data_IF_371272597982
#
_entry.id   IF_371272597982
#
_cell.length_a   1.000
_cell.length_b   1.000
_cell.length_c   1.000
_cell.angle_alpha   90.00
_cell.angle_beta   90.00
_cell.angle_gamma   90.00
#
_symmetry.space_group_name_H-M   'P 1'
#
loop_
_entity.id
_entity.type
_entity.pdbx_description
1 polymer ?
#
# COMPACT_ATOMS: atom_id res chain seq x y z
N UNK A 1 -31.62 3.26 137.47
CA UNK A 1 -31.90 4.38 136.76
C UNK A 1 -31.26 4.04 135.55
N UNK A 2 -32.18 4.35 133.99
CA UNK A 2 -31.68 3.85 132.88
C UNK A 2 -30.86 3.39 131.85
N UNK A 3 -31.56 2.45 130.96
CA UNK A 3 -30.96 2.35 129.39
C UNK A 3 -32.17 1.59 129.26
N UNK A 4 -32.88 1.37 129.13
CA UNK A 4 -34.34 0.62 128.42
C UNK A 4 -34.74 1.31 127.20
N UNK A 5 -33.86 1.96 126.71
CA UNK A 5 -34.43 2.96 125.32
C UNK A 5 -33.54 2.80 124.42
N UNK A 6 -31.43 2.16 124.65
CA UNK A 6 -31.27 2.11 123.10
C UNK A 6 -31.32 1.29 122.51
N UNK A 7 -32.30 -0.01 122.69
CA UNK A 7 -32.14 -1.42 121.88
C UNK A 7 -33.54 -1.18 120.44
N UNK A 8 -34.49 -0.54 120.58
CA UNK A 8 -35.23 -0.08 120.09
C UNK A 8 -34.43 0.88 118.73
N UNK A 9 -33.65 1.53 118.74
CA UNK A 9 -33.42 2.22 117.71
C UNK A 9 -32.36 2.06 116.69
N UNK A 10 -31.35 0.86 117.79
CA UNK A 10 -30.46 0.20 116.76
C UNK A 10 -31.28 -0.96 115.90
N UNK A 11 -31.98 -1.43 116.27
CA UNK A 11 -32.95 -2.23 115.28
C UNK A 11 -33.72 -2.06 114.27
N UNK A 12 -33.76 -0.86 114.08
CA UNK A 12 -34.33 -0.08 112.99
C UNK A 12 -33.44 0.35 111.72
N UNK A 13 -32.41 0.60 112.30
CA UNK A 13 -31.04 1.54 111.81
C UNK A 13 -30.19 0.12 111.00
N UNK A 14 -30.59 -0.91 111.71
CA UNK A 14 -29.61 -2.50 111.13
C UNK A 14 -30.41 -3.20 109.93
N UNK A 15 -32.09 -2.89 110.08
CA UNK A 15 -32.83 -3.16 108.80
C UNK A 15 -32.80 -2.12 107.54
N UNK A 16 -33.26 -0.71 107.97
CA UNK A 16 -32.81 -0.12 106.86
C UNK A 16 -31.61 -0.35 106.06
N UNK A 17 -30.66 -0.36 106.67
CA UNK A 17 -29.63 -0.60 106.13
C UNK A 17 -29.26 -2.17 105.54
N UNK A 18 -29.83 -3.15 105.53
CA UNK A 18 -29.45 -4.33 105.11
C UNK A 18 -30.98 -4.11 103.79
N UNK A 19 -31.87 -3.06 103.92
CA UNK A 19 -32.81 -3.12 102.90
C UNK A 19 -32.19 -2.52 101.85
N UNK A 20 -31.44 -0.71 102.33
CA UNK A 20 -31.11 -0.48 101.29
C UNK A 20 -29.18 -0.87 100.15
N UNK A 21 -28.80 -2.04 101.17
CA UNK A 21 -27.96 -2.86 100.56
C UNK A 21 -27.93 -3.91 99.47
N UNK A 22 -29.42 -4.74 99.86
CA UNK A 22 -30.00 -5.66 99.14
C UNK A 22 -30.76 -5.07 97.37
N UNK A 23 -31.36 -3.79 97.79
CA UNK A 23 -31.60 -2.36 96.51
C UNK A 23 -30.61 -2.56 96.00
N UNK A 24 -28.95 -2.01 96.31
CA UNK A 24 -28.14 -1.36 95.97
C UNK A 24 -27.44 -2.52 94.76
N UNK A 25 -27.39 -3.78 95.55
CA UNK A 25 -26.81 -5.08 95.33
C UNK A 25 -28.03 -5.28 93.84
N UNK A 26 -28.95 -5.50 93.86
CA UNK A 26 -30.26 -5.74 92.83
C UNK A 26 -30.25 -4.72 91.87
N UNK A 27 -29.76 -3.31 92.10
CA UNK A 27 -29.44 -2.22 90.51
C UNK A 27 -27.75 -2.55 90.20
N UNK A 28 -27.15 -2.81 90.89
CA UNK A 28 -25.71 -3.38 90.45
C UNK A 28 -26.50 -4.64 89.76
N UNK A 29 -26.68 -5.60 89.73
CA UNK A 29 -27.21 -6.74 89.20
C UNK A 29 -28.14 -6.35 87.87
N UNK A 30 -29.49 -5.29 88.08
CA UNK A 30 -29.92 -5.04 86.44
C UNK A 30 -28.90 -3.94 85.72
N UNK A 31 -28.10 -3.00 86.34
CA UNK A 31 -26.68 -2.53 85.73
C UNK A 31 -25.98 -3.39 84.83
N UNK A 32 -25.59 -4.66 85.57
CA UNK A 32 -25.14 -5.53 84.79
C UNK A 32 -25.80 -6.47 83.50
N UNK A 33 -26.99 -6.57 83.69
CA UNK A 33 -27.70 -7.82 82.88
C UNK A 33 -28.25 -6.54 81.99
N UNK A 34 -28.43 -5.70 82.28
CA UNK A 34 -28.23 -4.23 80.90
C UNK A 34 -27.64 -4.34 79.92
N UNK A 35 -26.06 -4.31 80.84
CA UNK A 35 -25.00 -3.62 79.94
C UNK A 35 -24.94 -5.20 78.77
N UNK A 36 -25.36 -6.51 79.49
CA UNK A 36 -24.93 -7.87 79.17
C UNK A 36 -25.84 -7.54 77.86
N UNK A 37 -27.13 -7.56 77.95
CA UNK A 37 -27.97 -7.25 76.79
C UNK A 37 -28.01 -6.52 75.83
N UNK A 38 -27.26 -4.91 76.00
CA UNK A 38 -26.75 -4.33 75.03
C UNK A 38 -25.47 -4.64 74.34
N UNK A 39 -24.37 -5.26 75.00
CA UNK A 39 -23.60 -6.07 73.92
C UNK A 39 -24.01 -7.48 73.48
N UNK A 40 -24.97 -8.08 73.68
CA UNK A 40 -25.56 -9.24 72.61
C UNK A 40 -26.36 -8.33 71.89
N UNK A 41 -27.00 -7.43 71.97
CA UNK A 41 -27.53 -6.80 70.85
C UNK A 41 -26.88 -6.18 69.73
N UNK A 42 -25.55 -6.01 70.44
CA UNK A 42 -24.45 -5.05 69.37
C UNK A 42 -23.95 -6.30 68.94
N UNK A 43 -23.71 -7.49 69.05
CA UNK A 43 -23.08 -8.72 68.82
C UNK A 43 -23.64 -9.16 68.10
N UNK A 44 -25.16 -9.46 67.85
CA UNK A 44 -26.27 -9.64 66.76
C UNK A 44 -26.38 -8.51 65.69
N UNK A 45 -26.11 -7.80 65.86
CA UNK A 45 -25.67 -6.12 64.79
C UNK A 45 -24.83 -6.39 64.36
N UNK A 46 -23.50 -6.65 64.52
CA UNK A 46 -22.43 -6.77 64.43
C UNK A 46 -22.16 -8.12 63.24
N UNK A 47 -23.05 -9.21 63.20
CA UNK A 47 -22.88 -10.54 63.13
C UNK A 47 -23.97 -10.20 61.92
N UNK A 48 -24.61 -9.60 61.84
CA UNK A 48 -25.59 -9.33 60.91
C UNK A 48 -25.39 -8.57 59.81
N UNK A 49 -24.02 -7.62 59.92
CA UNK A 49 -23.41 -6.83 59.37
C UNK A 49 -22.43 -7.36 58.06
N UNK A 50 -21.54 -8.39 59.27
CA UNK A 50 -20.93 -9.13 58.90
C UNK A 50 -21.51 -10.30 57.43
N UNK A 51 -22.55 -10.73 57.72
CA UNK A 51 -23.32 -11.94 56.67
C UNK A 51 -23.81 -10.65 55.75
N UNK A 52 -24.55 -9.34 56.08
CA UNK A 52 -24.40 -8.73 54.50
C UNK A 52 -23.47 -8.16 54.03
N UNK A 53 -22.14 -7.75 54.52
CA UNK A 53 -21.21 -7.62 53.34
C UNK A 53 -20.60 -8.93 52.94
N UNK A 54 -20.68 -10.12 53.33
CA UNK A 54 -19.88 -11.53 52.85
C UNK A 54 -20.92 -11.78 51.99
N UNK A 55 -22.21 -11.65 51.90
CA UNK A 55 -23.02 -11.39 50.78
C UNK A 55 -23.19 -10.68 50.01
N UNK A 56 -23.26 -9.50 50.20
CA UNK A 56 -22.57 -8.09 49.32
C UNK A 56 -21.51 -8.75 48.06
N UNK A 57 -20.24 -9.23 48.49
CA UNK A 57 -19.23 -9.65 48.28
C UNK A 57 -19.03 -11.01 47.41
N UNK A 58 -20.30 -11.65 47.70
CA UNK A 58 -20.02 -12.89 47.12
C UNK A 58 -21.10 -12.95 45.92
N UNK A 59 -22.47 -12.14 46.07
CA UNK A 59 -22.77 -11.56 45.11
C UNK A 59 -22.24 -10.76 43.66
N UNK A 60 -21.12 -9.62 44.38
CA UNK A 60 -20.22 -9.08 43.49
C UNK A 60 -19.68 -10.62 42.68
N UNK A 61 -18.56 -11.10 43.30
CA UNK A 61 -17.99 -12.14 42.56
C UNK A 61 -18.80 -12.85 41.87
N UNK A 62 -20.27 -13.19 42.02
CA UNK A 62 -21.37 -13.94 41.28
C UNK A 62 -21.71 -13.34 39.44
N UNK A 63 -21.27 -12.12 39.75
CA UNK A 63 -21.72 -11.00 38.30
C UNK A 63 -20.76 -10.99 37.64
N UNK A 64 -19.36 -11.39 37.74
CA UNK A 64 -18.68 -11.98 36.85
C UNK A 64 -17.55 -10.82 36.34
N UNK A 65 -17.02 -9.82 37.61
CA UNK A 65 -16.15 -9.05 37.48
C UNK A 65 -14.56 -9.22 37.38
N UNK A 66 -13.67 -8.57 36.48
CA UNK A 66 -12.52 -9.12 36.61
C UNK A 66 -11.58 -8.25 37.26
N UNK A 67 -10.84 -8.71 38.74
CA UNK A 67 -9.90 -7.89 39.43
C UNK A 67 -9.20 -7.05 38.68
N UNK A 68 -8.40 -5.80 38.57
CA UNK A 68 -7.47 -5.00 38.31
C UNK A 68 -6.47 -5.80 37.84
N UNK A 69 -5.73 -6.91 38.39
CA UNK A 69 -5.21 -7.89 38.07
C UNK A 69 -5.36 -9.15 37.35
N UNK A 70 -6.45 -9.42 36.71
CA UNK A 70 -6.78 -10.29 36.03
C UNK A 70 -7.61 -9.65 34.64
N UNK A 71 -8.03 -8.28 34.66
CA UNK A 71 -8.02 -7.54 33.82
C UNK A 71 -6.70 -7.65 32.91
N UNK A 72 -6.10 -7.22 33.12
CA UNK A 72 -4.18 -7.02 33.05
C UNK A 72 -3.86 -8.32 31.98
N UNK A 73 -4.20 -9.06 33.07
CA UNK A 73 -3.24 -10.78 32.71
C UNK A 73 -4.51 -10.93 31.11
N UNK A 74 -5.56 -10.49 31.70
CA UNK A 74 -6.42 -11.01 29.96
C UNK A 74 -6.24 -10.51 28.86
N UNK A 75 -5.66 -8.67 29.29
CA UNK A 75 -5.30 -7.98 28.32
C UNK A 75 -3.82 -8.43 27.64
N UNK A 76 -2.87 -8.49 28.41
CA UNK A 76 -1.70 -9.14 27.77
C UNK A 76 -1.55 -10.51 27.47
N UNK A 77 -2.50 -11.23 28.03
CA UNK A 77 -2.88 -12.73 27.17
C UNK A 77 -3.42 -12.15 25.64
N UNK A 78 -4.59 -11.82 25.50
CA UNK A 78 -5.22 -11.51 24.10
C UNK A 78 -4.47 -10.55 23.20
N UNK A 79 -3.36 -9.14 24.19
CA UNK A 79 -2.27 -8.81 23.17
C UNK A 79 -1.19 -9.45 22.37
N UNK A 80 -0.60 -10.94 23.61
CA UNK A 80 0.65 -12.00 22.86
C UNK A 80 0.10 -12.98 21.79
N UNK A 81 -1.58 -13.53 22.01
CA UNK A 81 -2.45 -13.85 20.68
C UNK A 81 -2.71 -13.80 19.61
N UNK A 82 -3.01 -12.28 19.87
CA UNK A 82 -3.39 -11.06 18.61
C UNK A 82 -2.07 -11.13 17.75
N UNK A 83 -1.16 -10.86 18.86
CA UNK A 83 0.92 -10.64 17.97
C UNK A 83 1.16 -11.87 17.39
N UNK A 84 0.76 -13.28 18.25
CA UNK A 84 1.30 -14.44 17.22
C UNK A 84 -0.04 -14.71 16.14
N UNK A 85 -1.36 -14.16 16.55
CA UNK A 85 -2.41 -14.84 15.29
C UNK A 85 -1.74 -13.88 14.01
N UNK A 86 -1.40 -12.50 14.15
CA UNK A 86 -1.40 -11.50 13.18
C UNK A 86 0.31 -12.43 12.85
N UNK A 87 1.52 -12.75 13.22
CA UNK A 87 2.37 -12.97 12.86
C UNK A 87 2.36 -14.47 12.37
N UNK A 88 1.55 -14.81 12.53
CA UNK A 88 0.98 -16.50 11.66
C UNK A 88 0.26 -15.95 10.42
N UNK A 89 -0.80 -15.03 10.48
CA UNK A 89 -1.16 -14.78 9.19
C UNK A 89 -0.28 -14.00 7.80
N UNK A 90 0.60 -13.29 8.55
CA UNK A 90 1.35 -12.42 7.55
C UNK A 90 2.17 -13.58 6.95
N UNK A 91 3.14 -14.70 7.98
CA UNK A 91 3.79 -15.83 7.03
C UNK A 91 2.38 -16.73 6.69
N UNK A 92 1.71 -17.03 6.78
CA UNK A 92 0.77 -18.13 5.99
C UNK A 92 0.20 -17.20 4.81
N UNK A 93 0.15 -15.89 4.51
CA UNK A 93 0.02 -15.38 3.20
C UNK A 93 1.04 -15.44 2.40
N UNK A 94 2.64 -14.57 2.72
CA UNK A 94 3.53 -15.25 2.36
C UNK A 94 3.81 -16.83 1.83
N UNK A 95 3.78 -17.51 3.04
CA UNK A 95 3.61 -19.24 2.59
C UNK A 95 2.82 -19.48 1.08
N UNK A 96 1.68 -18.87 1.34
CA UNK A 96 0.43 -19.11 0.31
C UNK A 96 0.87 -18.91 -0.94
N UNK A 97 1.26 -17.58 -1.08
CA UNK A 97 2.21 -16.49 -2.48
C UNK A 97 3.14 -17.81 -2.94
N UNK A 98 3.87 -17.83 -2.30
CA UNK A 98 5.22 -18.66 -2.58
C UNK A 98 4.47 -19.97 -3.12
N UNK A 99 3.89 -20.57 -2.38
CA UNK A 99 3.43 -22.17 -2.93
C UNK A 99 2.38 -22.57 -4.30
N UNK A 100 1.76 -21.18 -4.64
CA UNK A 100 0.91 -20.72 -5.33
C UNK A 100 1.94 -20.21 -6.75
N UNK A 101 3.36 -20.27 -6.62
CA UNK A 101 4.08 -19.45 -7.48
C UNK A 101 4.53 -18.31 -8.07
N UNK A 102 3.96 -17.39 -6.90
CA UNK A 102 4.74 -15.87 -6.81
C UNK A 102 6.01 -15.50 -6.55
N UNK A 103 6.58 -14.61 -7.20
CA UNK A 103 7.69 -14.51 -7.00
C UNK A 103 7.72 -13.65 -5.62
N UNK A 104 9.55 -14.25 -4.94
CA UNK A 104 9.28 -13.63 -3.68
C UNK A 104 9.14 -11.65 -3.84
N UNK A 105 9.13 -10.89 -4.64
CA UNK A 105 9.29 -9.49 -5.01
C UNK A 105 7.58 -9.22 -4.59
N UNK A 106 6.54 -10.04 -5.70
CA UNK A 106 5.31 -10.33 -5.62
C UNK A 106 4.63 -10.16 -3.82
N UNK A 107 5.10 -11.61 -3.47
CA UNK A 107 4.42 -12.16 -2.30
C UNK A 107 4.93 -10.58 -0.47
N UNK A 108 6.06 -9.79 -1.19
CA UNK A 108 6.75 -8.29 -0.20
C UNK A 108 5.79 -7.22 -0.67
N UNK A 109 5.24 -7.06 -1.95
CA UNK A 109 4.60 -6.42 -2.53
C UNK A 109 3.25 -6.35 -1.46
N UNK A 110 2.94 -7.25 -1.53
CA UNK A 110 1.45 -8.07 -1.13
C UNK A 110 1.15 -7.15 0.80
N UNK A 111 2.39 -7.08 1.38
CA UNK A 111 2.86 -6.75 2.61
C UNK A 111 2.76 -5.17 3.04
N UNK A 112 2.44 -4.21 1.77
CA UNK A 112 3.03 -3.40 1.95
C UNK A 112 2.33 -2.47 0.98
N UNK A 113 0.98 -2.73 0.60
CA UNK A 113 -0.27 -1.95 -0.10
C UNK A 113 0.08 -0.24 0.14
N UNK A 114 0.52 0.28 0.69
CA UNK A 114 0.32 1.46 0.53
C UNK A 114 1.82 2.32 0.29
N UNK A 115 2.36 1.27 -0.26
CA UNK A 115 4.11 1.84 -1.38
C UNK A 115 4.13 0.79 -1.92
N UNK A 116 4.80 1.61 -3.10
CA UNK A 116 6.00 0.73 -4.06
C UNK A 116 6.86 0.12 -3.89
N UNK A 117 6.72 -1.46 -4.20
CA UNK A 117 8.39 -1.59 -3.79
C UNK A 117 8.94 -2.59 -5.03
N UNK A 118 10.30 -1.82 -5.21
CA UNK A 118 11.18 -1.72 -5.96
C UNK A 118 12.80 -2.43 -5.80
N UNK A 119 12.32 -4.10 -6.37
CA UNK A 119 13.81 -4.79 -6.49
C UNK A 119 14.67 -4.09 -7.18
N UNK A 120 15.84 -3.94 -6.87
CA UNK A 120 17.16 -3.84 -7.64
C UNK A 120 18.46 -3.97 -7.07
N UNK A 121 19.45 -4.59 -7.50
CA UNK A 121 20.92 -4.46 -6.97
C UNK A 121 20.57 -5.22 -6.15
N UNK A 122 19.79 -6.69 -6.01
CA UNK A 122 19.94 -7.16 -4.39
C UNK A 122 19.27 -6.68 -3.10
N UNK A 123 18.39 -5.93 -3.28
CA UNK A 123 17.49 -5.22 -2.13
C UNK A 123 16.40 -4.24 -2.65
N UNK A 124 15.43 -4.51 -1.76
CA UNK A 124 14.25 -3.73 -1.87
C UNK A 124 14.20 -2.26 -1.48
N UNK A 125 13.42 -1.11 -2.32
CA UNK A 125 13.63 -0.07 -2.63
C UNK A 125 11.76 0.27 -1.73
N UNK A 126 11.27 1.37 -0.97
CA UNK A 126 10.03 1.25 -0.35
C UNK A 126 9.88 2.84 -0.60
N UNK A 127 8.53 3.20 -1.50
CA UNK A 127 8.46 4.74 -1.75
C UNK A 127 6.78 4.60 -1.66
N UNK A 128 6.28 5.72 -0.48
CA UNK A 128 5.24 5.96 -0.11
C UNK A 128 4.50 6.19 -1.35
N UNK A 129 3.41 4.96 -1.94
CA UNK A 129 2.08 6.17 -2.85
C UNK A 129 1.61 7.09 -2.59
N UNK A 130 1.95 8.62 -3.79
CA UNK A 130 1.70 9.81 -3.41
C UNK A 130 0.39 9.62 -3.80
N UNK A 131 -0.73 10.81 -2.60
CA UNK A 131 -1.63 11.38 -3.66
C UNK A 131 -2.10 12.34 -4.20
N UNK A 132 -1.39 12.92 -3.95
CA UNK A 132 -0.56 14.30 -4.96
C UNK A 132 -0.59 14.09 -6.83
N UNK A 133 -0.57 12.99 -7.15
CA UNK A 133 -0.22 11.97 -8.54
C UNK A 133 -1.53 11.45 -9.05
N UNK A 134 -2.26 11.45 -9.83
CA UNK A 134 -3.51 10.45 -10.11
C UNK A 134 -3.16 9.38 -9.95
N UNK A 135 -4.32 8.28 -9.91
CA UNK A 135 -4.30 7.17 -9.82
C UNK A 135 -5.02 6.85 -10.86
N UNK A 136 -4.93 5.39 -11.73
CA UNK A 136 -5.07 4.73 -12.81
C UNK A 136 -6.82 4.27 -12.70
N UNK A 137 -7.16 4.00 -11.52
CA UNK A 137 -8.58 3.40 -10.81
C UNK A 137 -8.77 2.41 -11.19
N UNK A 138 -8.17 1.72 -12.97
CA UNK A 138 -8.59 0.17 -12.91
C UNK A 138 -7.96 -0.64 -11.82
N UNK A 139 -9.21 -1.96 -11.88
CA UNK A 139 -9.00 -2.67 -11.01
C UNK A 139 -8.57 -4.45 -12.07
N UNK A 140 -8.56 -5.40 -11.23
CA UNK A 140 -7.54 -6.27 -12.17
C UNK A 140 -8.85 -6.96 -13.33
N UNK A 141 -10.20 -7.15 -13.14
CA UNK A 141 -11.13 -7.47 -13.81
C UNK A 141 -10.99 -6.60 -14.53
N UNK A 142 -10.68 -5.46 -14.86
CA UNK A 142 -11.08 -4.15 -16.33
C UNK A 142 -10.42 -4.89 -17.15
N UNK A 143 -9.48 -5.54 -17.50
CA UNK A 143 -8.44 -6.18 -18.33
C UNK A 143 -8.92 -7.47 -18.27
N UNK A 144 -8.79 -8.07 -19.82
CA UNK A 144 -8.68 -9.56 -19.63
C UNK A 144 -8.12 -9.88 -21.42
N UNK A 145 -7.16 -10.83 -21.63
CA UNK A 145 -6.69 -11.41 -22.63
C UNK A 145 -7.74 -12.25 -23.03
N UNK A 146 -7.78 -11.50 -24.85
CA UNK A 146 -8.66 -12.00 -25.77
C UNK A 146 -8.14 -13.26 -26.31
N UNK A 147 -9.33 -13.63 -27.53
CA UNK A 147 -8.49 -14.80 -27.87
C UNK A 147 -7.52 -14.89 -29.29
N UNK A 148 -7.73 -13.66 -29.25
CA UNK A 148 -6.35 -13.22 -30.63
C UNK A 148 -4.80 -12.94 -29.66
N UNK A 149 -5.02 -12.78 -28.23
CA UNK A 149 -3.83 -12.60 -27.51
C UNK A 149 -3.65 -11.32 -27.26
N UNK A 150 -4.46 -10.06 -27.92
CA UNK A 150 -4.17 -9.04 -26.82
C UNK A 150 -5.01 -8.48 -25.97
N UNK A 151 -4.23 -7.42 -25.21
CA UNK A 151 -5.21 -6.95 -24.10
C UNK A 151 -6.46 -6.43 -24.11
N UNK A 152 -7.57 -6.77 -23.49
CA UNK A 152 -8.72 -6.28 -23.87
C UNK A 152 -9.44 -5.25 -22.41
N UNK A 153 -9.75 -4.03 -23.02
CA UNK A 153 -10.50 -3.24 -21.61
C UNK A 153 -11.85 -3.75 -21.50
N UNK A 154 -12.34 -4.10 -21.10
CA UNK A 154 -14.24 -5.37 -20.40
C UNK A 154 -14.55 -4.54 -19.29
N UNK A 155 -13.91 -3.67 -18.59
CA UNK A 155 -14.69 -2.74 -17.76
C UNK A 155 -16.20 -2.00 -17.83
N UNK A 156 -16.59 -1.70 -16.90
CA UNK A 156 -17.72 -0.58 -17.15
C UNK A 156 -17.66 0.74 -17.60
N UNK A 157 -16.35 1.21 -17.61
CA UNK A 157 -16.23 2.62 -17.81
C UNK A 157 -16.35 3.18 -19.42
N UNK A 158 -17.76 3.34 -20.16
CA UNK A 158 -17.57 3.44 -21.38
C UNK A 158 -16.87 5.05 -21.96
N UNK A 159 -16.26 5.69 -21.04
CA UNK A 159 -15.31 6.73 -21.33
C UNK A 159 -13.54 5.94 -21.85
N UNK A 160 -13.45 4.78 -21.43
CA UNK A 160 -12.37 4.03 -21.92
C UNK A 160 -12.59 3.69 -23.25
N UNK A 161 -11.99 4.40 -24.07
CA UNK A 161 -11.95 3.85 -25.89
C UNK A 161 -9.87 3.13 -25.77
N UNK A 162 -9.97 2.07 -25.33
CA UNK A 162 -9.02 1.34 -25.89
C UNK A 162 -8.05 0.87 -27.02
N UNK A 163 -7.16 1.52 -27.19
CA UNK A 163 -6.65 0.53 -28.98
C UNK A 163 -5.26 0.05 -28.57
N UNK A 164 -5.33 -1.03 -29.30
CA UNK A 164 -4.15 -2.11 -29.18
C UNK A 164 -2.56 -1.50 -29.93
N UNK A 165 -1.77 -1.86 -29.92
CA UNK A 165 -0.73 -1.61 -30.36
C UNK A 165 0.30 -2.33 -30.09
N UNK A 166 1.63 -1.94 -31.30
CA UNK A 166 2.86 -2.98 -31.05
C UNK A 166 4.04 -1.46 -30.88
N UNK A 167 4.93 -1.90 -30.31
CA UNK A 167 6.33 -1.11 -30.47
C UNK A 167 7.62 -1.98 -31.29
N UNK A 168 7.92 -1.25 -32.24
CA UNK A 168 8.97 -1.86 -32.99
C UNK A 168 10.09 -1.89 -33.80
N UNK A 169 11.55 -1.91 -33.77
CA UNK A 169 12.79 -1.33 -34.12
C UNK A 169 12.69 -2.18 -35.16
N UNK A 170 14.28 -1.73 -35.84
CA UNK A 170 14.93 -3.42 -36.65
C UNK A 170 15.20 -4.72 -35.37
N UNK A 171 14.62 -4.97 -34.66
CA UNK A 171 14.36 -6.36 -34.27
C UNK A 171 13.68 -7.20 -34.49
N UNK A 172 12.50 -6.66 -34.94
CA UNK A 172 11.45 -7.44 -35.70
C UNK A 172 11.74 -7.51 -36.94
N UNK A 173 12.62 -7.22 -37.95
CA UNK A 173 13.35 -7.24 -39.07
C UNK A 173 12.10 -6.39 -40.30
N UNK A 174 11.98 -7.85 -41.05
CA UNK A 174 10.74 -6.89 -42.17
C UNK A 174 9.55 -7.38 -41.42
N UNK A 175 8.05 -6.70 -41.87
CA UNK A 175 7.55 -6.57 -41.02
C UNK A 175 6.27 -6.34 -42.78
N UNK A 176 5.05 -7.42 -42.76
CA UNK A 176 4.62 -7.70 -43.50
C UNK A 176 2.38 -6.70 -42.99
N UNK A 177 2.82 -5.57 -43.29
CA UNK A 177 1.87 -4.60 -42.39
C UNK A 177 0.44 -4.76 -42.68
N UNK A 178 0.55 -5.27 -43.78
CA UNK A 178 -0.87 -5.55 -44.14
C UNK A 178 -1.63 -6.81 -43.43
N UNK A 179 -0.89 -7.79 -42.65
CA UNK A 179 -1.37 -8.44 -42.05
C UNK A 179 -1.00 -7.93 -40.74
N UNK A 180 -0.54 -7.45 -40.21
CA UNK A 180 -0.32 -6.42 -38.67
C UNK A 180 -1.86 -5.79 -38.56
N UNK A 181 -1.73 -4.83 -40.00
CA UNK A 181 -3.20 -4.18 -39.82
C UNK A 181 -4.29 -5.04 -39.83
N UNK A 182 -4.59 -6.22 -40.35
CA UNK A 182 -5.76 -6.84 -40.33
C UNK A 182 -5.72 -8.08 -39.11
N UNK A 183 -4.45 -8.02 -38.29
CA UNK A 183 -4.38 -8.66 -36.70
C UNK A 183 -5.36 -7.51 -36.00
N UNK A 184 -5.90 -6.51 -36.17
CA UNK A 184 -6.45 -5.57 -35.50
C UNK A 184 -5.17 -4.60 -34.56
N UNK A 185 -4.17 -4.47 -35.32
CA UNK A 185 -3.09 -3.43 -34.97
C UNK A 185 -3.51 -1.98 -35.03
N UNK A 186 -4.11 -0.93 -33.91
CA UNK A 186 -4.47 0.57 -34.09
C UNK A 186 -3.47 1.19 -34.79
N UNK A 187 -2.23 1.32 -33.47
CA UNK A 187 -1.25 1.86 -33.79
C UNK A 187 0.46 1.43 -33.38
N UNK A 188 1.51 1.70 -34.12
CA UNK A 188 2.45 1.39 -33.57
C UNK A 188 3.79 2.51 -33.25
N UNK A 189 4.22 2.54 -32.09
CA UNK A 189 5.39 3.08 -31.85
C UNK A 189 6.71 2.78 -32.13
N UNK A 190 7.47 3.11 -33.68
CA UNK A 190 8.22 2.79 -34.23
C UNK A 190 10.04 3.09 -33.44
N UNK A 191 10.66 2.22 -33.16
CA UNK A 191 12.57 3.33 -32.95
C UNK A 191 12.63 3.90 -34.35
N UNK A 192 12.68 5.49 -33.88
CA UNK A 192 13.40 6.25 -34.71
C UNK A 192 15.07 6.54 -34.53
N UNK A 193 15.24 5.86 -33.28
CA UNK A 193 16.83 5.69 -32.76
C UNK A 193 17.15 5.74 -31.37
N UNK A 194 18.59 5.74 -31.52
CA UNK A 194 19.16 5.63 -29.67
C UNK A 194 20.31 6.48 -29.99
N UNK A 195 20.77 7.09 -28.59
CA UNK A 195 22.03 6.88 -27.95
C UNK A 195 22.77 5.53 -27.42
N UNK A 196 23.85 5.40 -28.25
CA UNK A 196 24.90 4.11 -27.65
C UNK A 196 25.21 4.25 -25.92
N UNK A 197 25.29 3.24 -25.83
CA UNK A 197 25.83 3.14 -23.92
C UNK A 197 26.90 3.16 -23.53
N UNK A 198 27.84 3.11 -24.62
CA UNK A 198 29.38 3.48 -23.98
C UNK A 198 29.74 4.86 -24.68
N UNK A 199 29.86 4.88 -26.03
CA UNK A 199 30.36 5.97 -26.96
C UNK A 199 29.60 7.38 -26.47
N UNK A 200 28.42 7.12 -26.30
CA UNK A 200 26.96 8.42 -26.53
C UNK A 200 26.83 8.20 -27.94
N UNK A 201 26.91 7.73 -29.21
CA UNK A 201 27.03 7.72 -30.47
C UNK A 201 25.55 7.75 -30.40
N UNK A 202 24.73 8.87 -31.52
CA UNK A 202 23.74 9.25 -32.36
C UNK A 202 23.67 7.99 -33.13
N UNK A 203 22.68 6.78 -33.30
CA UNK A 203 22.48 6.16 -34.03
C UNK A 203 20.95 6.01 -34.99
N UNK A 204 20.30 6.42 -36.01
CA UNK A 204 18.91 6.02 -36.96
C UNK A 204 19.07 4.55 -36.73
N UNK A 205 17.56 4.13 -36.24
CA UNK A 205 16.97 2.52 -36.05
C UNK A 205 17.49 2.03 -37.95
N UNK A 206 17.68 0.87 -38.81
CA UNK A 206 17.99 1.18 -39.89
C UNK A 206 16.64 0.60 -40.46
N UNK A 207 15.81 0.45 -39.48
CA UNK A 207 14.11 0.07 -40.28
C UNK A 207 13.18 0.86 -39.65
N UNK A 208 13.52 2.18 -39.57
CA UNK A 208 12.76 3.31 -39.34
C UNK A 208 11.49 3.72 -40.30
N UNK A 209 12.42 4.23 -41.44
CA UNK A 209 11.65 4.49 -42.51
C UNK A 209 10.87 3.61 -43.17
N UNK A 210 10.77 2.06 -43.11
CA UNK A 210 10.22 0.80 -43.74
C UNK A 210 8.83 0.48 -42.55
N UNK A 211 9.46 1.12 -41.11
CA UNK A 211 8.11 0.85 -40.37
C UNK A 211 7.40 1.80 -40.16
N UNK A 212 7.66 3.06 -40.44
CA UNK A 212 7.03 4.44 -40.29
C UNK A 212 5.51 4.47 -42.00
N UNK A 213 6.61 3.94 -42.83
CA UNK A 213 6.03 4.04 -43.67
C UNK A 213 4.85 3.26 -43.91
N UNK A 214 5.39 1.46 -43.88
CA UNK A 214 4.76 0.58 -43.91
C UNK A 214 3.48 0.65 -43.13
N UNK A 215 3.40 1.27 -41.79
CA UNK A 215 2.33 1.63 -40.76
C UNK A 215 1.55 2.19 -41.49
N UNK A 216 1.81 3.60 -41.58
CA UNK A 216 0.97 4.29 -42.44
C UNK A 216 0.60 4.05 -43.32
N UNK A 217 0.71 3.46 -44.71
CA UNK A 217 0.17 3.03 -46.04
C UNK A 217 -0.84 1.89 -45.65
N UNK A 218 -0.70 0.75 -44.68
CA UNK A 218 -2.18 0.55 -44.15
C UNK A 218 -2.96 1.10 -42.87
N UNK A 219 -2.70 2.29 -42.96
CA UNK A 219 -4.03 2.79 -41.89
C UNK A 219 -3.70 2.36 -40.69
N UNK A 220 -2.46 2.34 -40.09
CA UNK A 220 -2.11 2.45 -38.94
C UNK A 220 -1.68 3.26 -38.09
N UNK A 221 -1.91 4.16 -37.48
CA UNK A 221 -1.30 5.55 -36.51
C UNK A 221 0.22 5.25 -35.68
N UNK A 222 0.65 6.55 -36.10
CA UNK A 222 2.30 5.75 -35.99
C UNK A 222 2.86 7.14 -34.84
N UNK A 223 3.47 6.17 -33.48
CA UNK A 223 4.08 7.51 -32.85
C UNK A 223 5.57 6.74 -33.33
N UNK A 224 6.60 7.64 -32.40
CA UNK A 224 7.90 7.60 -32.95
C UNK A 224 8.36 7.37 -31.09
N UNK A 225 9.51 6.24 -30.96
CA UNK A 225 10.34 6.78 -29.57
C UNK A 225 12.22 6.72 -29.41
N UNK A 226 12.74 7.24 -28.61
CA UNK A 226 14.24 7.53 -28.94
C UNK A 226 14.63 6.65 -27.62
N UNK A 227 15.46 5.73 -27.42
CA UNK A 227 16.19 5.09 -26.80
C UNK A 227 17.27 5.69 -26.05
N UNK A 228 17.36 6.41 -24.92
CA UNK A 228 17.96 7.76 -24.71
C UNK A 228 19.31 7.06 -24.04
N UNK A 229 20.41 7.75 -23.61
CA UNK A 229 21.83 7.30 -22.93
C UNK A 229 21.96 8.85 -22.73
N UNK A 230 21.17 9.87 -22.64
CA UNK A 230 21.98 11.29 -22.74
C UNK A 230 22.45 11.53 -21.22
N UNK A 231 23.38 12.01 -20.86
CA UNK A 231 23.69 12.61 -19.37
C UNK A 231 23.50 13.84 -19.38
N UNK A 232 23.24 15.16 -20.08
CA UNK A 232 23.23 15.89 -19.77
C UNK A 232 22.17 16.68 -20.63
N UNK A 233 21.71 17.77 -20.52
CA UNK A 233 20.17 18.69 -21.49
C UNK A 233 21.21 18.76 -22.68
N UNK A 234 22.81 18.64 -23.21
CA UNK A 234 22.75 19.08 -24.54
C UNK A 234 22.46 18.19 -25.45
N UNK A 235 22.97 16.97 -24.78
CA UNK A 235 22.16 15.29 -25.15
C UNK A 235 21.15 14.74 -25.29
N UNK A 236 20.38 15.49 -24.56
CA UNK A 236 19.07 15.38 -24.45
C UNK A 236 18.59 16.27 -25.75
N UNK A 237 19.26 17.07 -26.05
CA UNK A 237 18.46 17.98 -27.34
C UNK A 237 19.28 17.25 -28.48
N UNK A 238 20.30 17.40 -28.48
CA UNK A 238 21.30 16.29 -30.05
C UNK A 238 19.63 14.72 -30.04
N UNK A 239 19.46 14.53 -29.19
CA UNK A 239 18.49 13.28 -29.44
C UNK A 239 17.18 13.82 -30.05
N UNK A 240 16.57 14.69 -29.21
CA UNK A 240 15.24 15.20 -30.26
C UNK A 240 15.32 15.78 -31.23
N UNK A 241 16.56 16.75 -31.58
CA UNK A 241 16.45 17.19 -32.83
C UNK A 241 16.89 16.37 -33.83
N UNK A 242 17.76 15.20 -33.48
CA UNK A 242 17.56 13.84 -34.34
C UNK A 242 16.19 13.77 -34.90
N UNK A 243 15.24 13.30 -33.66
CA UNK A 243 13.34 12.57 -34.12
C UNK A 243 13.30 13.77 -34.91
N UNK A 244 13.26 14.98 -34.55
CA UNK A 244 12.79 15.86 -35.53
C UNK A 244 12.89 15.85 -36.53
N UNK A 245 13.81 15.95 -37.14
CA UNK A 245 14.81 16.13 -38.55
C UNK A 245 14.09 14.88 -39.27
N UNK A 246 14.34 13.58 -38.63
CA UNK A 246 13.26 12.22 -38.84
C UNK A 246 12.31 11.79 -39.34
N UNK A 247 11.18 12.53 -38.43
CA UNK A 247 9.97 12.44 -38.23
C UNK A 247 9.32 13.78 -39.78
N UNK A 248 9.83 15.28 -39.90
CA UNK A 248 9.33 15.85 -41.07
C UNK A 248 8.66 15.41 -41.82
N UNK A 249 9.62 14.52 -42.75
CA UNK A 249 8.20 14.15 -43.64
C UNK A 249 7.10 13.44 -43.77
N UNK A 250 6.92 12.62 -42.46
CA UNK A 250 5.87 12.02 -41.96
C UNK A 250 4.58 12.37 -41.23
N UNK A 251 3.69 11.72 -41.69
CA UNK A 251 2.40 12.51 -40.39
C UNK A 251 2.26 11.09 -39.23
N UNK A 252 2.96 12.05 -38.17
CA UNK A 252 3.13 11.19 -36.57
C UNK A 252 1.97 11.62 -36.37
N UNK A 253 1.04 10.73 -35.73
CA UNK A 253 -0.65 11.02 -34.78
C UNK A 253 0.27 10.74 -33.76
N UNK A 254 0.65 9.75 -33.53
CA UNK A 254 0.80 9.21 -31.90
C UNK A 254 2.13 9.95 -31.09
N UNK A 255 2.38 9.65 -29.95
CA UNK A 255 3.42 10.88 -28.95
C UNK A 255 4.62 10.24 -29.54
N UNK A 256 5.81 11.52 -29.56
CA UNK A 256 7.46 11.24 -29.40
C UNK A 256 7.31 10.95 -28.21
N UNK A 257 8.44 9.54 -28.16
CA UNK A 257 8.70 9.65 -26.88
C UNK A 257 10.01 9.21 -26.31
N UNK A 258 10.11 9.50 -25.34
CA UNK A 258 11.73 9.08 -24.79
C UNK A 258 11.65 7.65 -23.91
N UNK A 259 12.42 6.90 -24.28
CA UNK A 259 12.60 5.75 -23.38
C UNK A 259 13.79 5.56 -22.58
N UNK A 260 13.34 5.52 -21.53
CA UNK A 260 14.08 5.78 -20.21
C UNK A 260 14.12 4.78 -19.46
N UNK A 261 15.12 3.58 -19.53
CA UNK A 261 15.34 2.16 -18.93
C UNK A 261 16.56 2.38 -18.23
N UNK A 262 16.74 1.40 -17.09
CA UNK A 262 18.19 1.47 -16.06
C UNK A 262 19.46 0.89 -17.23
N UNK A 263 20.04 1.42 -16.82
CA UNK A 263 21.51 1.04 -17.36
C UNK A 263 21.88 -0.31 -16.58
N UNK A 264 22.23 -0.74 -18.34
CA UNK A 264 22.20 -2.57 -18.69
C UNK A 264 24.22 -2.87 -17.95
N UNK A 265 24.33 -2.30 -17.85
CA UNK A 265 25.50 -2.14 -16.78
C UNK A 265 26.12 -1.41 -16.11
N UNK A 266 26.69 -1.34 -14.99
CA UNK A 266 27.64 -0.39 -13.90
C UNK A 266 28.88 0.73 -15.37
N UNK A 267 29.11 0.09 -16.36
CA UNK A 267 29.98 0.50 -16.92
C UNK A 267 29.32 1.77 -18.50
N UNK A 268 27.86 1.44 -18.25
CA UNK A 268 26.94 1.88 -19.41
C UNK A 268 26.74 3.80 -18.75
N UNK A 269 26.74 5.10 -19.34
CA UNK A 269 27.03 6.10 -19.23
C UNK A 269 26.12 6.30 -18.32
N UNK A 270 24.81 5.78 -18.43
CA UNK A 270 23.95 6.56 -17.68
C UNK A 270 24.24 5.98 -15.82
N UNK A 271 24.82 4.75 -15.82
CA UNK A 271 24.89 3.85 -14.58
C UNK A 271 24.97 4.88 -12.90
N UNK A 272 25.92 5.78 -13.21
CA UNK A 272 25.69 6.74 -12.13
C UNK A 272 25.08 8.43 -12.29
N UNK A 273 23.82 8.50 -12.82
CA UNK A 273 23.21 9.17 -13.24
C UNK A 273 22.39 9.35 -11.72
N UNK A 274 22.34 10.89 -11.25
CA UNK A 274 21.26 10.88 -10.49
C UNK A 274 19.84 11.39 -10.88
N UNK A 275 18.86 11.09 -9.71
CA UNK A 275 17.33 11.52 -9.94
C UNK A 275 17.30 12.63 -10.96
N UNK A 276 17.83 13.88 -10.70
CA UNK A 276 17.99 15.13 -11.26
C UNK A 276 18.27 15.22 -12.23
N UNK A 277 19.52 13.93 -12.92
CA UNK A 277 19.84 14.25 -13.90
C UNK A 277 19.35 13.55 -15.08
N UNK A 278 18.30 12.50 -14.62
CA UNK A 278 17.36 11.73 -15.45
C UNK A 278 16.30 13.04 -15.73
N UNK A 279 16.02 13.47 -14.82
CA UNK A 279 14.25 14.51 -15.06
C UNK A 279 15.24 15.71 -16.00
N UNK A 280 15.93 16.29 -15.44
CA UNK A 280 16.97 17.35 -16.60
C UNK A 280 16.66 17.00 -17.86
N UNK A 281 17.35 15.57 -17.96
CA UNK A 281 17.06 15.13 -19.89
C UNK A 281 15.77 14.62 -20.38
N UNK A 282 15.10 14.17 -19.07
CA UNK A 282 13.41 13.68 -19.44
C UNK A 282 13.35 15.38 -19.74
N UNK A 283 12.93 16.02 -18.87
CA UNK A 283 12.18 17.35 -19.14
C UNK A 283 12.35 18.21 -20.25
N UNK A 284 14.14 18.44 -20.79
CA UNK A 284 14.60 18.94 -21.93
C UNK A 284 13.50 18.41 -23.06
N UNK A 285 14.07 16.72 -23.23
CA UNK A 285 13.01 16.38 -24.22
C UNK A 285 11.76 16.89 -24.53
N UNK A 286 11.30 16.28 -23.18
CA UNK A 286 9.80 17.06 -23.10
C UNK A 286 9.52 18.00 -23.96
N UNK A 287 10.28 18.91 -23.61
CA UNK A 287 9.63 20.92 -23.58
C UNK A 287 9.93 20.53 -24.76
N UNK A 288 10.99 20.24 -25.64
CA UNK A 288 11.53 20.46 -27.05
C UNK A 288 10.84 19.92 -28.32
N UNK A 289 10.07 18.98 -27.81
CA UNK A 289 9.38 17.92 -28.65
C UNK A 289 7.48 18.43 -28.30
N UNK A 290 7.28 19.00 -27.58
CA UNK A 290 6.07 19.90 -26.90
C UNK A 290 6.16 21.09 -27.83
N UNK A 291 7.38 21.79 -27.98
CA UNK A 291 7.57 22.81 -28.80
C UNK A 291 7.78 22.98 -30.17
N UNK A 292 8.04 22.17 -30.22
CA UNK A 292 7.68 21.43 -31.78
C UNK A 292 6.43 21.03 -32.36
N UNK A 293 5.34 20.86 -31.90
CA UNK A 293 4.21 21.07 -32.04
C UNK A 293 3.61 19.12 -31.90
N UNK A 294 4.20 18.10 -31.26
CA UNK A 294 4.47 17.04 -31.10
C UNK A 294 3.70 16.82 -29.18
N UNK A 295 3.08 15.48 -29.47
CA UNK A 295 3.10 15.23 -28.12
C UNK A 295 4.39 14.67 -27.49
N UNK A 296 4.83 15.13 -26.22
CA UNK A 296 5.63 14.06 -25.54
C UNK A 296 5.34 12.94 -24.89
N UNK A 297 5.67 12.08 -24.51
CA UNK A 297 5.59 11.21 -24.04
C UNK A 297 6.84 10.05 -22.99
N UNK A 298 6.89 9.49 -22.24
CA UNK A 298 7.78 9.30 -20.87
C UNK A 298 6.99 7.69 -20.89
N UNK A 299 8.40 7.06 -21.96
CA UNK A 299 8.14 5.44 -21.50
C UNK A 299 9.16 5.03 -19.87
N UNK A 300 8.86 3.59 -19.54
CA UNK A 300 9.81 3.48 -18.75
C UNK A 300 9.04 2.04 -17.88
N UNK A 301 9.53 1.64 -16.93
CA UNK A 301 8.59 0.47 -16.00
C UNK A 301 8.85 1.25 -14.75
N UNK A 302 8.19 0.83 -13.64
CA UNK A 302 8.12 1.00 -12.42
C UNK A 302 9.86 1.38 -11.81
N UNK A 303 10.67 1.02 -11.80
CA UNK A 303 11.76 1.60 -11.15
C UNK A 303 12.03 2.59 -12.19
N UNK A 304 11.81 3.34 -13.35
CA UNK A 304 12.25 4.07 -13.89
C UNK A 304 11.77 4.98 -13.43
N UNK A 305 10.08 5.35 -12.83
CA UNK A 305 9.09 6.35 -12.00
C UNK A 305 9.58 6.44 -10.88
N UNK A 306 10.50 5.39 -10.02
CA UNK A 306 10.95 5.59 -8.87
C UNK A 306 12.26 5.37 -8.62
N UNK A 307 13.52 4.66 -8.86
CA UNK A 307 14.65 4.89 -8.67
C UNK A 307 15.17 5.84 -9.77
N UNK A 308 14.80 6.09 -10.78
CA UNK A 308 15.68 7.01 -11.86
C UNK A 308 14.76 8.47 -12.04
N UNK A 309 13.58 8.56 -11.93
CA UNK A 309 12.80 9.83 -11.48
C UNK A 309 11.64 9.53 -10.09
N UNK A 310 11.27 10.88 -9.79
CA UNK A 310 10.12 10.93 -9.17
C UNK A 310 8.99 10.85 -10.08
N UNK A 311 7.85 10.00 -10.01
CA UNK A 311 6.72 10.06 -10.59
C UNK A 311 6.06 11.29 -10.54
N UNK A 312 6.03 12.37 -9.06
CA UNK A 312 5.53 13.41 -9.17
C UNK A 312 6.45 14.52 -9.95
N UNK A 313 7.83 14.41 -10.44
CA UNK A 313 8.08 15.26 -11.19
C UNK A 313 7.90 15.14 -12.56
N UNK A 314 7.18 14.33 -13.16
CA UNK A 314 7.49 14.14 -14.56
C UNK A 314 6.03 13.58 -14.46
N UNK A 315 5.13 13.24 -13.67
CA UNK A 315 3.30 13.13 -14.03
C UNK A 315 2.66 14.39 -14.78
N UNK A 316 3.31 15.13 -15.40
CA UNK A 316 2.53 16.35 -16.36
C UNK A 316 2.63 15.91 -17.55
N UNK A 317 3.07 14.77 -18.10
CA UNK A 317 3.77 14.58 -19.28
C UNK A 317 3.31 13.16 -19.31
N UNK A 318 2.39 12.62 -20.79
CA UNK A 318 1.53 11.13 -21.09
C UNK A 318 2.59 10.35 -20.59
N UNK A 319 2.47 9.17 -19.71
CA UNK A 319 3.50 8.15 -19.24
C UNK A 319 2.62 6.62 -20.11
N UNK A 320 3.68 6.19 -21.06
CA UNK A 320 3.75 4.50 -21.39
C UNK A 320 4.85 3.90 -20.19
N UNK A 321 3.76 2.66 -19.81
CA UNK A 321 4.40 2.20 -18.50
C UNK A 321 4.78 0.39 -19.17
N UNK A 322 5.92 -0.02 -18.52
CA UNK A 322 6.00 -1.08 -19.22
C UNK A 322 6.04 -1.88 -17.32
N UNK A 323 4.96 -3.02 -17.88
CA UNK A 323 4.93 -4.22 -16.85
C UNK A 323 4.22 -5.29 -17.01
N UNK A 324 5.05 -6.85 -17.16
CA UNK A 324 4.68 -7.98 -17.93
C UNK A 324 3.85 -8.40 -16.83
N UNK A 325 2.74 -8.14 -16.20
CA UNK A 325 1.81 -8.83 -15.11
C UNK A 325 0.38 -8.51 -14.73
N UNK A 326 -0.36 -9.25 -14.45
CA UNK A 326 -2.16 -8.95 -14.28
C UNK A 326 -1.86 -9.04 -13.19
N UNK A 327 -3.08 -8.05 -12.27
CA UNK A 327 -2.88 -6.59 -12.56
C UNK A 327 -2.01 -5.92 -12.46
N UNK A 328 -2.15 -4.82 -13.05
CA UNK A 328 -0.90 -3.86 -13.43
C UNK A 328 -0.59 -3.34 -12.34
N UNK A 329 0.78 -3.25 -11.98
CA UNK A 329 1.56 -2.61 -10.85
C UNK A 329 1.64 -1.40 -10.07
N UNK A 330 1.92 -0.64 -11.16
CA UNK A 330 2.04 0.54 -11.03
C UNK A 330 0.93 1.57 -10.65
N UNK A 331 0.68 2.44 -9.44
CA UNK A 331 -0.77 3.12 -8.93
C UNK A 331 -1.19 3.93 -9.84
N UNK A 332 -0.35 4.59 -10.61
CA UNK A 332 -0.77 6.31 -11.01
C UNK A 332 -1.33 5.80 -12.43
N UNK A 333 -1.66 6.88 -12.83
CA UNK A 333 -2.31 7.52 -13.74
C UNK A 333 -0.94 6.64 -15.34
N UNK A 334 -1.62 6.18 -16.62
CA UNK A 334 -1.19 5.76 -17.96
C UNK A 334 -1.59 6.26 -18.98
N UNK A 335 -1.22 6.67 -20.01
CA UNK A 335 -1.66 6.56 -21.16
C UNK A 335 -1.38 5.74 -21.94
N UNK A 336 -0.56 4.89 -22.33
CA UNK A 336 -0.66 3.70 -22.77
C UNK A 336 0.54 2.62 -21.72
N UNK A 337 0.33 1.31 -21.85
CA UNK A 337 1.08 -0.23 -21.10
C UNK A 337 1.04 -0.70 -21.89
N UNK A 338 3.12 -1.43 -21.70
CA UNK A 338 3.51 -2.51 -22.54
C UNK A 338 2.87 -3.58 -20.95
N UNK A 339 2.12 -4.73 -22.12
CA UNK A 339 1.87 -5.41 -21.14
C UNK A 339 2.64 -6.77 -21.33
N UNK A 340 3.43 -6.95 -22.40
CA UNK A 340 3.88 -8.16 -22.87
C UNK A 340 5.06 -7.48 -23.65
N UNK A 341 6.59 -8.65 -23.69
CA UNK A 341 7.42 -8.44 -24.61
C UNK A 341 7.53 -9.42 -25.53
N UNK A 342 6.32 -10.50 -25.65
CA UNK A 342 6.52 -11.89 -25.81
C UNK A 342 5.20 -12.33 -26.72
N UNK A 343 4.48 -10.80 -27.47
CA UNK A 343 3.54 -10.80 -27.91
C UNK A 343 3.79 -11.69 -29.60
N UNK A 344 2.98 -12.11 -30.25
CA UNK A 344 2.37 -12.61 -31.64
C UNK A 344 1.48 -11.92 -32.64
N UNK A 345 1.64 -11.45 -33.33
CA UNK A 345 1.21 -10.49 -34.40
C UNK A 345 1.57 -11.17 -35.75
N UNK A 346 0.11 -11.88 -36.59
CA UNK A 346 0.79 -12.06 -37.84
C UNK A 346 1.25 -10.95 -38.83
N UNK A 347 2.45 -11.44 -39.52
CA UNK A 347 3.18 -10.26 -40.20
C UNK A 347 4.39 -10.09 -39.63
N UNK A 348 4.46 -10.69 -38.23
CA UNK A 348 5.98 -10.39 -37.47
C UNK A 348 6.45 -11.39 -37.30
N UNK A 349 7.96 -11.77 -37.90
CA UNK A 349 8.65 -12.91 -37.60
C UNK A 349 8.96 -13.20 -35.92
N UNK A 350 8.54 -13.74 -34.75
CA UNK A 350 9.24 -13.69 -33.94
C UNK A 350 8.46 -13.08 -32.27
N UNK A 351 8.92 -12.57 -31.30
CA UNK A 351 8.44 -11.60 -30.39
C UNK A 351 8.49 -10.66 -31.06
N UNK A 352 6.87 -9.66 -30.49
CA UNK A 352 6.69 -8.03 -30.67
C UNK A 352 6.15 -7.87 -29.32
N UNK A 353 6.40 -6.78 -28.76
CA UNK A 353 6.21 -6.08 -27.66
C UNK A 353 4.61 -5.81 -28.00
N UNK A 354 3.21 -5.55 -26.83
CA UNK A 354 1.69 -5.50 -27.36
C UNK A 354 1.97 -4.36 -26.27
N UNK A 355 0.77 -3.25 -27.07
CA UNK A 355 0.55 -2.61 -26.10
C UNK A 355 -0.96 -1.44 -25.74
N UNK A 356 -1.66 -1.36 -24.91
CA UNK A 356 -2.83 -1.27 -24.99
C UNK A 356 -3.08 0.63 -24.45
N UNK A 357 -3.27 1.21 -25.40
CA UNK A 357 -3.26 2.87 -25.25
C UNK A 357 -4.85 3.23 -25.26
N UNK A 358 -5.23 3.77 -23.75
CA UNK A 358 -6.60 4.60 -23.58
C UNK A 358 -6.35 5.56 -23.42
N UNK A 359 -5.49 6.55 -24.02
CA UNK A 359 -6.03 7.70 -24.36
C UNK A 359 -6.25 7.69 -26.42
N UNK A 360 -6.72 9.10 -26.61
CA UNK A 360 -7.02 9.10 -27.87
C UNK A 360 -6.17 10.40 -28.18
N UNK A 361 -5.44 9.75 -29.61
CA UNK A 361 -4.34 11.22 -29.83
C UNK A 361 -4.94 12.22 -31.30
#
# INVERSE_FOLDING_TARGET
MNNSLDTRERRGVRNTHNIISIIFLSLVALMGLSLSIVLLIKNASLQRQEDAVQSELDALNAEGYYTEAEAKELVETVKIETEENTRNSIRNMIQEKLENGDGATSAIRSLFPDQIVVASSGRYYFFPISDKIEHHGFEEADFEVGDDGFLEYVGDDSTVEAKNGIDVSRFQGSIDWEKVAKAGVDFAIVRAGLRGTTEGKLLVDDCFEDNVLGATENGIDVGVYFYSQAVNEEEAKEEVQMILDLIEPYDITYPVVIDVESAESDSARTANLSTDDYELVVETFCKTVKQAGYTPMIYGNVKSFTLLMDAEDVDKYDIWIAYYGLPLYYPYHFNMWQYTSTGRVDGIDGDVDLNICITDY
#
